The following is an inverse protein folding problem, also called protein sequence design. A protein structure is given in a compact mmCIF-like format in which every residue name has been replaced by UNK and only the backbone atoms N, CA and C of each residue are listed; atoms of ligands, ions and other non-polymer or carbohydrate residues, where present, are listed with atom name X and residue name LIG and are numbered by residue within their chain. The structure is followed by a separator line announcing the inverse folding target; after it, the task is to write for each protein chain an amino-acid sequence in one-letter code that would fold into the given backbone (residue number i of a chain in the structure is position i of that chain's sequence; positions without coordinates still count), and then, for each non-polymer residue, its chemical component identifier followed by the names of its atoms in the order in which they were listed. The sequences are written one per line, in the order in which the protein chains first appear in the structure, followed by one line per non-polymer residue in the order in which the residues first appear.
data_IF_124532936966
#
_entry.id   IF_124532936966
#
_cell.length_a   1.000
_cell.length_b   1.000
_cell.length_c   1.000
_cell.angle_alpha   90.00
_cell.angle_beta   90.00
_cell.angle_gamma   90.00
#
_symmetry.space_group_name_H-M   'P 1'
#
loop_
_entity.id
_entity.type
_entity.pdbx_description
1 polymer ?
#
# COMPACT_ATOMS: atom_id res chain seq x y z
N UNK A 1 9.24 24.27 -27.28
CA UNK A 1 8.87 23.37 -28.56
C UNK A 1 9.29 21.99 -28.52
N UNK A 2 8.31 21.23 -29.59
CA UNK A 2 8.24 19.53 -29.57
C UNK A 2 9.66 19.25 -30.19
N UNK A 3 10.33 18.11 -29.96
CA UNK A 3 10.13 17.01 -30.58
C UNK A 3 10.65 15.92 -29.82
N UNK A 4 9.68 15.04 -30.17
CA UNK A 4 9.59 13.61 -29.47
C UNK A 4 10.14 12.63 -30.41
N UNK A 5 11.55 12.20 -30.84
CA UNK A 5 11.61 11.34 -32.03
C UNK A 5 10.78 9.78 -31.69
N UNK A 6 10.23 9.10 -32.26
CA UNK A 6 9.25 8.13 -32.86
C UNK A 6 10.60 6.83 -32.93
N UNK A 7 11.31 6.19 -32.24
CA UNK A 7 11.88 5.22 -32.26
C UNK A 7 11.24 3.19 -32.07
N UNK A 8 10.68 3.23 -33.30
CA UNK A 8 10.07 1.69 -33.49
C UNK A 8 11.27 0.76 -33.24
N UNK A 9 11.43 -0.03 -32.23
CA UNK A 9 12.01 -1.49 -32.44
C UNK A 9 11.47 -2.26 -31.87
N UNK A 10 10.59 -3.08 -33.21
CA UNK A 10 10.43 -4.29 -33.29
C UNK A 10 11.70 -5.33 -33.03
N UNK A 11 11.79 -6.12 -31.65
CA UNK A 11 12.28 -6.82 -30.96
C UNK A 11 11.82 -8.44 -31.35
N UNK A 12 11.86 -8.98 -32.03
CA UNK A 12 11.59 -10.65 -32.13
C UNK A 12 12.60 -11.60 -31.60
N UNK A 13 12.10 -12.33 -30.23
CA UNK A 13 12.57 -13.45 -29.96
C UNK A 13 13.68 -13.45 -28.86
N UNK A 14 13.20 -13.52 -27.45
CA UNK A 14 13.29 -14.76 -26.68
C UNK A 14 11.87 -14.93 -25.59
N UNK A 15 11.26 -15.98 -26.06
CA UNK A 15 10.25 -16.16 -25.03
C UNK A 15 11.04 -17.06 -23.93
N UNK A 16 11.75 -16.29 -22.96
CA UNK A 16 11.86 -16.55 -21.70
C UNK A 16 10.69 -16.82 -21.31
N UNK A 17 9.76 -17.74 -20.93
CA UNK A 17 8.96 -17.90 -20.30
C UNK A 17 9.28 -17.59 -18.72
N UNK A 18 8.55 -15.53 -18.59
CA UNK A 18 8.72 -14.96 -17.44
C UNK A 18 7.66 -15.89 -16.96
N UNK A 19 7.72 -16.94 -15.47
CA UNK A 19 7.04 -17.33 -14.60
C UNK A 19 6.44 -16.30 -14.75
N UNK A 20 4.77 -15.72 -14.18
CA UNK A 20 4.56 -14.44 -13.79
C UNK A 20 5.03 -14.43 -12.60
N UNK A 21 5.99 -13.54 -12.48
CA UNK A 21 6.21 -13.06 -10.96
C UNK A 21 5.15 -12.85 -10.34
N UNK A 22 4.72 -13.90 -9.33
CA UNK A 22 3.27 -13.29 -7.95
C UNK A 22 3.79 -12.20 -7.77
N UNK A 23 3.69 -11.42 -7.66
CA UNK A 23 3.18 -10.07 -6.96
C UNK A 23 2.43 -10.73 -5.50
N UNK A 24 2.75 -10.61 -4.32
CA UNK A 24 2.37 -11.04 -3.47
C UNK A 24 1.47 -9.64 -3.62
N UNK A 25 0.41 -9.58 -3.88
CA UNK A 25 0.00 -7.95 -3.08
C UNK A 25 -0.50 -8.03 -2.00
N UNK A 26 0.22 -6.99 -1.50
CA UNK A 26 -0.07 -6.99 0.09
C UNK A 26 -1.66 -6.64 0.28
N UNK A 27 -2.25 -7.59 1.19
CA UNK A 27 -3.62 -7.65 1.33
C UNK A 27 -4.21 -6.14 2.24
N UNK A 28 -4.20 -5.11 2.09
CA UNK A 28 -4.05 -4.55 3.07
C UNK A 28 -6.04 -4.52 3.39
N UNK A 29 -6.09 -4.28 4.91
CA UNK A 29 -7.33 -4.36 5.06
C UNK A 29 -7.95 -3.09 6.65
N UNK A 30 -9.26 -3.03 6.69
CA UNK A 30 -9.92 -1.87 6.89
C UNK A 30 -9.80 -3.03 9.06
N UNK A 31 -9.35 -2.18 9.93
CA UNK A 31 -9.08 -2.88 11.19
C UNK A 31 -10.62 -2.61 11.97
N UNK A 32 -11.17 -1.76 11.59
CA UNK A 32 -12.54 -1.61 12.25
C UNK A 32 -12.62 -0.22 13.06
N UNK A 33 -11.52 0.53 13.00
CA UNK A 33 -11.27 1.69 13.87
C UNK A 33 -10.91 3.04 13.43
N UNK A 34 -11.87 3.90 13.57
CA UNK A 34 -12.06 5.14 13.44
C UNK A 34 -11.33 6.38 14.38
N UNK A 35 -10.73 7.39 13.80
CA UNK A 35 -10.03 8.16 14.39
C UNK A 35 -10.05 9.74 14.42
N UNK A 36 -10.31 10.87 15.06
CA UNK A 36 -10.51 11.84 14.67
C UNK A 36 -9.50 12.66 14.01
N UNK A 37 -8.02 12.38 14.18
CA UNK A 37 -6.84 12.77 13.54
C UNK A 37 -5.49 11.70 13.67
N UNK A 38 -4.69 11.98 12.52
CA UNK A 38 -3.83 10.72 11.96
C UNK A 38 -3.26 10.57 13.52
N UNK A 39 -2.78 11.47 14.03
CA UNK A 39 -1.97 11.32 15.40
C UNK A 39 -2.35 10.21 16.42
N UNK A 40 -3.91 10.34 16.61
CA UNK A 40 -4.44 9.77 16.93
C UNK A 40 -4.73 8.23 16.53
N UNK A 41 -4.82 8.00 15.26
CA UNK A 41 -4.81 6.90 14.76
C UNK A 41 -3.23 6.16 14.86
N UNK A 42 -2.25 6.79 14.39
CA UNK A 42 -0.97 6.39 15.04
C UNK A 42 -0.42 6.04 16.45
N UNK A 43 -1.09 6.52 17.22
CA UNK A 43 -1.43 6.20 18.79
C UNK A 43 -2.06 4.91 19.19
N UNK A 44 -2.88 4.92 18.38
CA UNK A 44 -3.73 3.64 18.93
C UNK A 44 -3.48 2.62 18.21
N UNK A 45 -2.56 2.59 16.85
CA UNK A 45 -2.07 1.36 16.45
C UNK A 45 -0.87 0.83 17.28
N UNK A 46 0.45 1.97 17.48
CA UNK A 46 1.35 1.90 19.18
C UNK A 46 0.77 1.00 20.33
N UNK A 47 -0.29 2.02 20.52
CA UNK A 47 -1.10 1.35 22.04
C UNK A 47 -1.33 -0.19 21.71
N UNK A 48 -1.75 -0.76 20.74
CA UNK A 48 -2.14 -1.85 20.02
C UNK A 48 -1.04 -3.28 19.92
N UNK A 49 -0.49 -2.91 19.48
CA UNK A 49 0.61 -3.65 19.22
C UNK A 49 1.38 -3.85 20.61
N UNK A 50 2.35 -5.50 20.15
CA UNK A 50 2.96 -5.79 21.40
C UNK A 50 4.53 -5.48 20.87
N UNK A 51 4.83 -4.17 21.43
CA UNK A 51 6.87 -4.42 21.27
C UNK A 51 7.37 -5.42 20.62
N UNK A 52 7.19 -6.40 21.32
CA UNK A 52 8.25 -7.65 21.50
C UNK A 52 8.25 -8.35 20.30
N UNK A 53 6.92 -8.02 19.41
CA UNK A 53 6.67 -8.62 17.73
C UNK A 53 7.02 -7.59 16.64
N UNK A 54 7.83 -8.07 15.61
CA UNK A 54 8.15 -7.31 14.53
C UNK A 54 6.42 -6.95 14.00
N UNK A 55 6.37 -5.57 13.82
CA UNK A 55 4.95 -5.38 13.37
C UNK A 55 5.21 -5.09 12.01
N UNK A 56 3.97 -5.41 11.16
CA UNK A 56 3.37 -5.73 10.02
C UNK A 56 2.72 -3.96 9.37
N UNK A 57 3.07 -3.57 8.55
CA UNK A 57 3.00 -2.57 7.92
C UNK A 57 1.64 -1.93 8.14
N UNK A 58 1.12 -0.51 8.56
CA UNK A 58 0.15 -0.06 9.11
C UNK A 58 -0.13 1.21 7.93
N UNK A 59 -1.37 1.98 7.80
CA UNK A 59 -1.29 3.29 7.50
C UNK A 59 -2.80 3.27 8.11
N UNK A 60 -2.39 4.78 8.18
CA UNK A 60 -3.79 6.27 8.84
C UNK A 60 -4.41 6.76 7.86
N UNK A 61 -5.71 6.29 6.80
CA UNK A 61 -6.03 6.56 5.76
C UNK A 61 -7.14 7.39 5.99
N UNK A 62 -6.67 8.78 5.72
CA UNK A 62 -8.44 9.83 5.46
C UNK A 62 -9.33 9.35 5.16
N UNK A 63 -10.21 9.53 5.31
CA UNK A 63 -11.99 8.66 4.86
C UNK A 63 -12.93 10.05 4.40
N UNK A 64 -12.78 10.73 3.79
CA UNK A 64 -13.47 12.34 3.22
C UNK A 64 -14.54 12.21 3.53
N UNK A 65 -15.32 11.01 3.49
CA UNK A 65 -16.93 10.50 2.84
C UNK A 65 -17.25 10.82 4.61
N UNK A 66 -16.33 10.20 5.70
CA UNK A 66 -16.96 10.36 7.07
C UNK A 66 -16.40 11.34 8.10
N UNK A 67 -15.08 11.77 7.80
CA UNK A 67 -14.10 13.19 8.07
C UNK A 67 -13.48 12.44 10.14
N UNK A 68 -13.11 11.42 9.37
CA UNK A 68 -12.57 10.20 9.84
C UNK A 68 -10.91 9.49 9.39
N UNK A 69 -10.06 9.60 10.13
CA UNK A 69 -8.86 8.41 9.84
C UNK A 69 -8.84 7.21 10.37
N UNK A 70 -8.74 6.47 9.13
CA UNK A 70 -8.98 4.70 9.08
C UNK A 70 -7.62 3.98 9.60
N UNK A 71 -8.12 3.22 10.28
CA UNK A 71 -6.77 2.58 10.34
C UNK A 71 -6.21 1.28 9.59
N UNK A 72 -5.94 0.82 8.71
CA UNK A 72 -5.36 -0.17 8.12
C UNK A 72 -4.00 -1.34 8.23
N UNK A 73 -4.09 -2.31 7.85
CA UNK A 73 -2.82 -3.15 7.95
C UNK A 73 -2.85 -4.14 6.96
N UNK A 74 -1.82 -4.92 7.18
CA UNK A 74 -1.14 -5.64 6.63
C UNK A 74 -1.34 -7.00 6.80
N UNK A 75 -1.43 -8.65 6.79
CA UNK A 75 -1.45 -9.29 7.45
C UNK A 75 -0.62 -10.43 6.70
#
# INVERSE_FOLDING_TARGET
MRKLVTGVLVGLGLLASAAPAVATVEEWYYTGYWYPTEAACEQAFWDSVNPLVPQLPHECRYNAGADVYELWRVW
#
